data_IF_557400327448
#
_entry.id   IF_557400327448
#
_cell.length_a   1.000
_cell.length_b   1.000
_cell.length_c   1.000
_cell.angle_alpha   90.00
_cell.angle_beta   90.00
_cell.angle_gamma   90.00
#
_symmetry.space_group_name_H-M   'P 1'
#
loop_
_entity.id
_entity.type
_entity.pdbx_description
1 polymer ?
#
# COMPACT_ATOMS: atom_id res chain seq x y z
N UNK A 1 -10.02 12.52 8.78
CA UNK A 1 -9.43 11.96 8.18
C UNK A 1 -7.87 12.69 8.17
N UNK A 2 -6.54 12.28 7.58
CA UNK A 2 -5.43 13.21 7.24
C UNK A 2 -5.92 14.72 6.80
N UNK A 3 -5.12 15.54 6.81
CA UNK A 3 -5.36 16.42 5.94
C UNK A 3 -4.59 16.60 4.88
N UNK A 4 -3.79 16.02 4.60
CA UNK A 4 -2.46 15.65 3.54
C UNK A 4 -2.73 14.29 3.45
N UNK A 5 -2.07 13.90 1.81
CA UNK A 5 -1.59 13.13 1.11
C UNK A 5 -0.18 12.61 1.53
N UNK A 6 -0.35 11.30 2.28
CA UNK A 6 0.76 10.56 2.86
C UNK A 6 1.04 9.59 1.87
N UNK A 7 2.46 9.32 2.16
CA UNK A 7 4.02 8.76 1.08
C UNK A 7 3.21 7.52 -0.02
N UNK A 8 2.27 6.60 0.76
CA UNK A 8 2.04 5.39 0.27
C UNK A 8 0.65 5.80 -0.30
N UNK A 9 -0.66 7.05 -0.06
CA UNK A 9 -1.67 7.18 -0.59
C UNK A 9 -0.96 7.86 -1.95
N UNK A 10 0.09 8.72 -1.77
CA UNK A 10 0.71 9.56 -2.97
C UNK A 10 1.45 8.29 -3.96
N UNK A 11 1.84 7.50 -3.82
CA UNK A 11 1.78 6.61 -4.67
C UNK A 11 1.08 5.58 -5.04
N UNK A 12 -0.24 5.60 -4.84
CA UNK A 12 -1.23 5.31 -4.97
C UNK A 12 -1.85 6.10 -6.19
N UNK A 13 -1.94 7.18 -5.52
CA UNK A 13 -2.33 8.66 -6.69
C UNK A 13 -1.51 8.70 -7.81
N UNK A 14 -0.33 8.44 -7.94
CA UNK A 14 0.40 8.21 -9.12
C UNK A 14 0.21 7.40 -10.11
N UNK A 15 -0.55 6.90 -9.75
CA UNK A 15 -1.00 5.35 -10.52
C UNK A 15 -1.95 5.86 -11.69
N UNK A 16 -3.14 6.42 -10.75
CA UNK A 16 -4.20 6.91 -11.40
C UNK A 16 -4.08 8.06 -12.41
N UNK A 17 -2.90 9.23 -12.15
CA UNK A 17 -3.07 10.15 -13.15
C UNK A 17 -2.13 9.75 -13.90
N UNK A 18 -1.17 8.37 -14.14
CA UNK A 18 0.00 8.39 -14.91
C UNK A 18 0.66 9.78 -15.32
N UNK A 19 1.33 10.34 -14.13
CA UNK A 19 2.23 11.13 -13.71
C UNK A 19 3.34 10.20 -13.85
N UNK A 20 4.31 8.73 -13.80
CA UNK A 20 4.48 8.16 -14.23
C UNK A 20 4.59 7.55 -15.30
N UNK A 21 5.36 7.31 -16.51
CA UNK A 21 4.88 6.90 -17.51
C UNK A 21 5.08 5.63 -17.85
N UNK A 22 5.88 4.99 -16.91
CA UNK A 22 6.52 3.50 -16.67
C UNK A 22 6.82 3.35 -15.55
N UNK A 23 6.07 2.03 -14.52
CA UNK A 23 6.79 1.66 -13.08
C UNK A 23 8.11 0.37 -13.44
N UNK A 24 8.84 0.11 -12.46
CA UNK A 24 9.52 -0.58 -12.68
C UNK A 24 8.85 -1.89 -11.89
N UNK A 25 8.65 -3.06 -12.48
CA UNK A 25 8.10 -4.31 -11.97
C UNK A 25 7.96 -4.81 -10.54
N UNK A 26 8.75 -4.30 -9.64
CA UNK A 26 9.16 -4.79 -8.29
C UNK A 26 8.54 -5.34 -7.25
N UNK A 27 8.76 -6.16 -6.19
CA UNK A 27 7.78 -6.40 -5.09
C UNK A 27 7.75 -4.99 -4.12
N UNK A 28 6.85 -4.84 -3.98
CA UNK A 28 6.19 -4.32 -3.05
C UNK A 28 5.77 -4.81 -1.53
N UNK A 29 6.17 -4.48 -0.24
CA UNK A 29 5.24 -4.78 1.21
C UNK A 29 4.30 -3.58 1.25
N UNK A 30 3.23 -4.09 1.51
CA UNK A 30 1.95 -3.32 1.94
C UNK A 30 1.18 -3.70 3.10
N UNK A 31 0.80 -3.09 3.56
CA UNK A 31 -0.58 -3.70 4.51
C UNK A 31 -1.65 -2.74 4.79
N UNK A 32 -2.60 -3.30 5.48
CA UNK A 32 -3.59 -2.25 5.35
C UNK A 32 -3.46 -1.25 6.94
N UNK A 33 -3.97 -0.36 6.88
CA UNK A 33 -3.74 0.90 8.51
C UNK A 33 -4.29 0.05 8.95
N UNK A 34 -5.75 -0.56 9.31
CA UNK A 34 -6.45 -1.06 9.77
C UNK A 34 -5.53 -2.65 10.55
N UNK A 35 -4.56 -2.91 9.84
CA UNK A 35 -4.20 -3.95 10.34
C UNK A 35 -3.12 -3.61 11.44
N UNK A 36 -2.48 -2.56 11.04
CA UNK A 36 -1.22 -2.30 11.61
C UNK A 36 -1.99 -1.53 13.02
N UNK A 37 -3.12 -0.65 12.50
CA UNK A 37 -3.75 0.05 14.04
C UNK A 37 -3.96 -1.21 15.08
N UNK A 38 -4.46 -2.34 14.66
CA UNK A 38 -4.97 -3.69 15.29
C UNK A 38 -3.48 -4.42 16.04
N UNK A 39 -2.73 -4.54 15.02
CA UNK A 39 -0.97 -4.97 15.63
C UNK A 39 -0.68 -3.98 16.66
N UNK A 40 -0.54 -2.85 16.53
CA UNK A 40 -0.05 -1.90 17.25
C UNK A 40 -0.92 -2.23 18.69
N UNK A 41 -2.05 -2.19 19.03
CA UNK A 41 -3.14 -2.43 19.97
C UNK A 41 -2.91 -3.35 20.51
N UNK A 42 -2.88 -4.96 19.64
CA UNK A 42 -2.37 -6.06 20.25
C UNK A 42 -0.95 -6.11 20.76
N UNK A 43 -0.33 -5.41 20.57
CA UNK A 43 1.97 -5.28 21.36
C UNK A 43 1.39 -4.51 21.98
N UNK A 44 0.50 -3.48 22.50
CA UNK A 44 0.49 -2.68 23.76
C UNK A 44 -0.40 -3.64 24.59
N UNK A 45 -1.64 -4.59 24.25
CA UNK A 45 -2.51 -5.10 24.97
C UNK A 45 -1.53 -6.76 25.59
N UNK A 46 -0.05 -7.06 25.49
CA UNK A 46 0.28 -8.43 25.85
C UNK A 46 1.78 -7.83 26.58
N UNK A 47 1.44 -8.49 28.01
CA UNK A 47 2.58 -7.54 28.68
C UNK A 47 3.98 -8.65 28.26
N UNK A 48 3.83 -9.76 27.10
CA UNK A 48 4.71 -10.95 27.14
C UNK A 48 5.46 -10.38 25.43
N UNK A 49 5.10 -9.01 24.89
CA UNK A 49 5.36 -8.64 23.38
C UNK A 49 6.59 -8.04 24.19
N UNK A 50 7.63 -8.04 23.46
CA UNK A 50 8.66 -7.18 23.20
C UNK A 50 9.57 -7.54 22.16
N UNK A 51 10.56 -6.29 21.82
CA UNK A 51 11.01 -6.18 20.94
C UNK A 51 10.60 -5.04 19.29
N UNK A 52 10.84 -5.88 18.15
CA UNK A 52 10.36 -5.55 17.48
C UNK A 52 9.42 -6.36 16.40
N UNK A 53 8.28 -5.72 15.27
CA UNK A 53 7.35 -6.90 14.95
C UNK A 53 7.50 -6.16 13.89
N UNK A 54 7.58 -6.65 12.60
CA UNK A 54 7.26 -6.49 10.86
C UNK A 54 6.09 -6.63 10.84
N UNK A 55 5.05 -5.83 10.50
CA UNK A 55 3.59 -5.66 10.15
C UNK A 55 3.75 -5.70 8.73
N UNK A 56 3.56 -6.79 7.87
CA UNK A 56 3.69 -6.52 6.37
C UNK A 56 2.59 -7.74 5.62
N UNK A 57 1.82 -7.14 5.21
CA UNK A 57 1.03 -8.15 4.45
C UNK A 57 1.88 -9.19 3.40
N UNK A 58 1.07 -9.74 2.37
CA UNK A 58 1.70 -10.47 1.16
C UNK A 58 2.40 -9.22 0.30
N UNK A 59 3.47 -9.45 -0.21
CA UNK A 59 4.15 -8.77 -1.14
C UNK A 59 3.59 -8.79 -2.41
N UNK A 60 3.46 -7.75 -2.66
CA UNK A 60 2.78 -7.49 -4.24
C UNK A 60 3.65 -6.78 -5.34
N UNK A 61 3.49 -7.44 -6.60
CA UNK A 61 4.33 -7.38 -7.89
C UNK A 61 3.37 -5.24 -8.54
N UNK A 62 4.10 -4.41 -8.49
CA UNK A 62 3.58 -3.55 -8.91
C UNK A 62 2.69 -3.44 -10.19
N UNK A 63 2.71 -4.63 -10.98
CA UNK A 63 2.08 -4.47 -12.49
C UNK A 63 0.62 -5.58 -11.27
N UNK A 64 0.59 -6.03 -10.64
CA UNK A 64 -0.54 -6.87 -10.28
C UNK A 64 -1.49 -5.80 -9.31
N UNK A 65 -1.00 -4.65 -8.74
CA UNK A 65 -1.54 -3.82 -7.68
C UNK A 65 -2.52 -3.00 -9.16
N UNK A 66 -1.21 -2.42 -10.12
CA UNK A 66 -2.01 -1.68 -11.33
C UNK A 66 -3.23 -2.73 -11.65
N UNK A 67 -3.22 -3.58 -11.79
CA UNK A 67 -4.32 -4.69 -12.37
C UNK A 67 -5.82 -4.60 -11.53
N UNK A 68 -5.23 -4.60 -10.24
CA UNK A 68 -6.11 -4.87 -9.29
C UNK A 68 -7.06 -3.30 -9.43
N UNK A 69 -5.81 -1.91 -9.63
CA UNK A 69 -6.94 -0.79 -9.62
C UNK A 69 -7.59 -1.08 -10.98
N UNK A 70 -6.68 -0.98 -12.24
CA UNK A 70 -7.51 -0.94 -13.37
C UNK A 70 -9.18 -2.02 -13.59
N UNK A 71 -9.52 -2.93 -12.62
CA UNK A 71 -10.27 -3.40 -12.60
C UNK A 71 -11.44 -2.94 -11.71
N UNK A 72 -10.96 -2.46 -10.38
CA UNK A 72 -12.04 -1.34 -9.71
C UNK A 72 -12.46 -0.19 -10.10
N UNK A 73 -11.49 0.67 -10.96
CA UNK A 73 -11.48 2.28 -11.31
C UNK A 73 -11.03 1.72 -13.07
N UNK A 74 -11.54 1.17 -13.93
CA UNK A 74 -11.57 0.96 -15.10
C UNK A 74 -11.43 2.85 -16.13
N UNK A 75 -11.82 3.69 -15.48
CA UNK A 75 -11.78 4.84 -16.43
C UNK A 75 -10.70 5.63 -15.90
N UNK A 76 -9.81 5.48 -15.13
CA UNK A 76 -8.36 6.26 -15.15
C UNK A 76 -6.81 6.18 -15.86
N UNK A 77 -6.13 6.88 -16.46
CA UNK A 77 -5.21 6.76 -16.23
C UNK A 77 -4.40 6.25 -15.78
N UNK A 78 -3.79 4.72 -16.61
CA UNK A 78 -2.64 3.78 -15.62
C UNK A 78 -1.33 4.13 -16.58
N UNK A 79 -0.19 4.13 -15.90
CA UNK A 79 1.01 4.13 -15.92
C UNK A 79 1.29 2.52 -17.28
N UNK A 80 2.04 2.75 -18.23
CA UNK A 80 2.26 1.60 -19.16
C UNK A 80 3.36 0.85 -18.60
N UNK A 81 3.57 -0.66 -18.98
CA UNK A 81 4.66 -1.58 -18.59
C UNK A 81 6.09 -1.12 -19.07
#
# INVERSE_FOLDING_TARGET
MQPTVNLSSEMILKYFKADIETVENVLSNMVDIRDVADALLLTYEKPEASGRYICSSHAIKISDMINILKTMYPSYPYPKR
#
